data_IF_119437944580
#
_entry.id   IF_119437944580
#
_cell.length_a   1.000
_cell.length_b   1.000
_cell.length_c   1.000
_cell.angle_alpha   90.00
_cell.angle_beta   90.00
_cell.angle_gamma   90.00
#
_symmetry.space_group_name_H-M   'P 1'
#
loop_
_entity.id
_entity.type
_entity.pdbx_description
1 polymer ?
#
# COMPACT_ATOMS: atom_id res chain seq x y z
N UNK A 1 -8.57 -5.81 -6.92
CA UNK A 1 -8.18 -4.53 -5.56
C UNK A 1 -8.60 -3.38 -6.24
N UNK A 2 -9.34 -2.35 -5.34
CA UNK A 2 -9.89 -1.27 -5.93
C UNK A 2 -8.77 -0.59 -6.34
N UNK A 3 -8.72 0.85 -7.33
CA UNK A 3 -7.37 1.43 -7.79
C UNK A 3 -8.62 2.97 -8.15
N UNK A 4 -8.03 4.28 -7.80
CA UNK A 4 -8.23 5.17 -7.91
C UNK A 4 -7.19 6.17 -7.52
N UNK A 5 -6.71 7.03 -8.66
CA UNK A 5 -5.74 8.11 -9.14
C UNK A 5 -4.28 7.32 -8.26
N UNK A 6 -4.47 6.52 -8.23
CA UNK A 6 -3.02 5.39 -7.80
C UNK A 6 -3.31 4.73 -6.39
N UNK A 7 -4.56 5.60 -6.06
CA UNK A 7 -4.89 4.81 -4.23
C UNK A 7 -5.24 3.55 -4.44
N UNK A 8 -5.06 2.72 -3.53
CA UNK A 8 -5.31 1.23 -3.60
C UNK A 8 -6.16 0.68 -2.32
N UNK A 9 -7.88 0.25 -2.56
CA UNK A 9 -8.87 -0.35 -1.78
C UNK A 9 -8.95 -1.69 -1.81
N UNK A 10 -8.69 -1.78 -0.54
CA UNK A 10 -8.50 -3.22 -0.42
C UNK A 10 -10.37 -3.53 0.83
N UNK A 11 -11.23 -4.48 0.12
CA UNK A 11 -12.23 -4.56 0.52
C UNK A 11 -12.56 -6.21 1.00
N UNK A 12 -13.20 -6.40 1.89
CA UNK A 12 -13.84 -7.67 2.99
C UNK A 12 -15.49 -8.02 3.14
N UNK A 13 -15.72 -8.43 3.07
CA UNK A 13 -17.11 -8.93 3.05
C UNK A 13 -17.74 -9.01 4.39
N UNK A 14 -18.53 -8.27 5.00
CA UNK A 14 -19.29 -8.73 6.38
C UNK A 14 -20.50 -9.45 6.09
N UNK A 15 -20.25 -10.68 6.46
CA UNK A 15 -21.99 -11.50 6.55
C UNK A 15 -22.93 -10.72 7.16
N UNK A 16 -22.49 -10.79 8.61
CA UNK A 16 -23.78 -10.28 9.56
C UNK A 16 -24.01 -9.23 9.25
N UNK A 17 -22.96 -7.96 9.15
CA UNK A 17 -23.90 -7.01 9.11
C UNK A 17 -24.70 -6.46 7.39
N UNK A 18 -23.92 -7.71 6.07
CA UNK A 18 -24.66 -7.82 5.11
C UNK A 18 -24.07 -6.58 4.10
N UNK A 19 -22.84 -5.82 4.17
CA UNK A 19 -22.01 -4.86 3.70
C UNK A 19 -20.31 -5.15 3.64
N UNK A 20 -20.36 -4.63 2.57
CA UNK A 20 -18.68 -4.34 2.18
C UNK A 20 -17.62 -3.44 3.08
N UNK A 21 -16.83 -3.99 3.66
CA UNK A 21 -16.05 -2.73 3.90
C UNK A 21 -14.65 -2.57 3.35
N UNK A 22 -14.10 -1.44 3.20
CA UNK A 22 -12.84 -1.44 2.71
C UNK A 22 -11.66 -0.33 3.70
N UNK A 23 -10.83 -0.22 3.34
CA UNK A 23 -9.46 0.67 3.58
C UNK A 23 -8.69 0.89 2.49
N UNK A 24 -7.95 2.00 2.29
CA UNK A 24 -7.33 2.69 1.31
C UNK A 24 -5.61 2.24 2.12
N UNK A 25 -5.10 1.25 1.45
CA UNK A 25 -3.98 1.19 1.69
C UNK A 25 -3.12 1.83 1.75
N UNK A 26 -1.73 1.95 2.62
CA UNK A 26 -0.50 2.46 2.28
C UNK A 26 -0.47 4.20 3.01
N UNK A 27 -1.47 4.51 3.85
CA UNK A 27 -2.02 5.62 4.43
C UNK A 27 -1.02 5.81 5.76
N UNK A 28 -1.06 6.57 6.06
CA UNK A 28 -0.96 6.96 7.65
C UNK A 28 -2.12 6.45 8.57
N UNK A 29 -2.74 7.50 7.70
CA UNK A 29 -4.54 7.62 7.67
C UNK A 29 -5.03 6.87 7.63
N UNK A 30 -5.81 6.40 8.82
CA UNK A 30 -7.03 5.01 7.99
C UNK A 30 -8.50 5.99 7.38
N UNK A 31 -8.37 5.28 6.20
CA UNK A 31 -9.06 5.74 5.74
C UNK A 31 -9.89 4.54 5.26
N UNK A 32 -11.65 4.59 5.29
CA UNK A 32 -12.51 3.81 5.28
C UNK A 32 -13.57 3.84 4.48
N UNK A 33 -14.38 3.01 3.54
CA UNK A 33 -15.54 3.16 3.06
C UNK A 33 -15.89 1.88 3.24
N UNK A 34 -17.23 2.42 2.83
CA UNK A 34 -18.57 0.98 3.11
C UNK A 34 -19.79 1.25 1.99
N UNK A 35 -20.16 0.31 1.53
CA UNK A 35 -21.26 -0.20 0.36
C UNK A 35 -21.86 -1.19 0.85
N UNK A 36 -23.45 -1.90 0.11
CA UNK A 36 -24.05 -2.92 0.51
C UNK A 36 -24.25 -3.04 -0.73
N UNK A 37 -23.81 -2.57 -2.11
CA UNK A 37 -23.53 -2.92 -3.22
C UNK A 37 -22.03 -2.53 -3.84
N UNK A 38 -22.06 -2.88 -4.96
CA UNK A 38 -20.56 -3.17 -6.26
C UNK A 38 -20.64 -1.33 -6.41
N UNK A 39 -21.55 -0.49 -6.47
CA UNK A 39 -21.58 1.05 -7.07
C UNK A 39 -21.65 1.31 -6.10
N UNK A 40 -22.30 1.31 -5.04
CA UNK A 40 -21.71 2.06 -3.54
C UNK A 40 -20.80 1.90 -3.07
N UNK A 41 -19.85 1.08 -3.11
CA UNK A 41 -18.85 0.90 -2.65
C UNK A 41 -18.09 1.78 -3.57
N UNK A 42 -18.46 1.40 -4.61
CA UNK A 42 -17.00 1.87 -5.76
C UNK A 42 -17.15 3.72 -5.84
N UNK A 43 -18.76 3.99 -5.23
CA UNK A 43 -18.34 5.46 -4.74
C UNK A 43 -18.21 5.74 -3.95
N UNK A 44 -18.14 4.81 -2.88
CA UNK A 44 -17.87 5.42 -1.43
C UNK A 44 -16.11 5.42 -1.26
N UNK A 45 -15.32 4.33 -2.06
CA UNK A 45 -14.36 4.56 -2.47
C UNK A 45 -13.52 5.62 -3.01
N UNK A 46 -14.28 6.25 -3.68
CA UNK A 46 -13.51 7.22 -4.70
C UNK A 46 -13.84 8.52 -4.11
N UNK A 47 -14.95 8.50 -3.65
CA UNK A 47 -15.49 10.03 -2.38
C UNK A 47 -14.21 10.04 -1.17
N UNK A 48 -14.02 8.83 -0.62
CA UNK A 48 -13.32 9.02 0.42
C UNK A 48 -11.78 9.70 -0.07
N UNK A 49 -11.56 8.67 -1.29
CA UNK A 49 -10.10 9.74 -1.93
C UNK A 49 -9.97 11.06 -2.02
N UNK A 50 -11.16 11.68 -2.70
CA UNK A 50 -11.29 13.02 -3.03
C UNK A 50 -11.57 13.83 -1.71
N UNK A 51 -11.76 13.53 -1.09
CA UNK A 51 -12.05 14.16 0.76
C UNK A 51 -10.53 13.68 1.36
N UNK A 52 -9.85 12.81 1.56
CA UNK A 52 -8.47 13.11 1.57
C UNK A 52 -8.07 13.97 0.74
N UNK A 53 -7.59 13.98 0.04
CA UNK A 53 -7.02 14.95 -1.25
C UNK A 53 -7.23 16.59 -1.04
N UNK A 54 -8.91 16.61 -0.96
CA UNK A 54 -9.21 18.07 -0.78
C UNK A 54 -8.88 18.21 0.69
N UNK A 55 -8.55 17.42 2.08
CA UNK A 55 -8.58 17.69 3.41
C UNK A 55 -7.10 18.33 3.22
N UNK A 56 -6.01 17.61 2.64
CA UNK A 56 -4.94 17.45 2.48
C UNK A 56 -4.35 19.13 2.13
N UNK A 57 -5.27 19.37 0.79
CA UNK A 57 -5.02 20.53 0.43
C UNK A 57 -5.68 21.70 0.80
N UNK A 58 -6.31 22.06 1.87
CA UNK A 58 -6.88 22.75 2.27
C UNK A 58 -5.84 23.02 3.85
N UNK A 59 -5.10 21.75 4.01
CA UNK A 59 -4.44 22.09 5.30
C UNK A 59 -2.78 22.36 4.91
N UNK A 60 -2.41 22.45 3.46
CA UNK A 60 -0.98 23.09 2.56
C UNK A 60 -0.60 21.49 2.78
N UNK A 61 -0.94 20.75 2.90
CA UNK A 61 -0.15 19.17 3.13
C UNK A 61 0.10 18.43 2.14
N UNK A 62 1.28 18.05 1.26
CA UNK A 62 1.12 17.15 0.29
C UNK A 62 0.25 15.36 0.70
N UNK A 63 -0.32 15.23 0.07
CA UNK A 63 -0.98 14.01 -0.40
C UNK A 63 0.08 12.88 -0.11
N UNK A 64 0.05 11.47 0.75
CA UNK A 64 0.80 10.54 0.79
C UNK A 64 0.87 9.91 -0.62
N UNK A 65 1.98 9.52 -1.26
CA UNK A 65 2.02 9.03 -1.87
C UNK A 65 1.92 7.52 -1.28
N UNK A 66 1.00 6.23 -2.14
CA UNK A 66 0.38 4.67 -1.12
C UNK A 66 1.46 4.26 -1.39
N UNK A 67 2.33 3.68 -2.52
CA UNK A 67 3.59 2.99 -2.64
C UNK A 67 4.96 4.06 -3.52
N UNK A 68 5.80 4.48 -3.06
CA UNK A 68 6.83 5.26 -3.32
C UNK A 68 8.06 4.37 -3.67
N UNK A 69 8.09 2.97 -3.83
CA UNK A 69 8.89 2.55 -3.96
C UNK A 69 10.38 2.29 -2.78
N UNK A 70 9.86 2.81 -2.03
CA UNK A 70 10.94 2.87 -0.70
C UNK A 70 10.46 1.76 0.36
N UNK A 71 10.82 0.93 0.96
CA UNK A 71 10.82 -0.04 1.77
C UNK A 71 11.72 -0.23 2.95
N UNK A 72 11.38 -0.34 4.21
CA UNK A 72 12.41 -1.04 5.03
C UNK A 72 12.14 -2.58 5.43
N UNK A 73 13.12 -3.07 5.16
CA UNK A 73 12.25 -4.88 5.84
C UNK A 73 13.10 -4.76 7.14
N UNK A 74 13.28 -5.50 8.18
CA UNK A 74 13.83 -5.76 9.46
C UNK A 74 13.63 -7.51 9.50
N UNK A 75 14.93 -7.81 9.04
CA UNK A 75 15.25 -9.37 8.94
C UNK A 75 16.50 -9.92 10.10
N UNK A 76 16.54 -10.92 10.14
CA UNK A 76 17.59 -11.24 11.61
C UNK A 76 19.04 -11.07 11.24
N UNK A 77 19.92 -10.79 11.78
CA UNK A 77 21.05 -10.41 11.72
C UNK A 77 21.67 -11.60 10.54
N UNK A 78 22.27 -12.77 11.00
CA UNK A 78 22.37 -13.94 10.23
C UNK A 78 22.34 -14.07 8.85
N UNK A 79 20.65 -13.38 8.32
CA UNK A 79 20.30 -13.40 7.54
C UNK A 79 21.11 -12.09 6.29
N UNK A 80 20.95 -11.22 7.30
CA UNK A 80 21.19 -9.68 6.85
C UNK A 80 22.77 -10.25 6.48
N UNK A 81 23.69 -11.07 7.09
CA UNK A 81 24.71 -11.26 6.58
C UNK A 81 25.14 -12.16 5.40
N UNK A 82 24.17 -12.93 5.19
CA UNK A 82 24.09 -13.76 4.69
C UNK A 82 23.98 -13.37 3.04
N UNK A 83 22.93 -12.68 2.65
CA UNK A 83 22.61 -11.23 1.95
C UNK A 83 23.61 -10.62 1.28
N UNK A 84 24.11 -10.02 2.37
CA UNK A 84 25.28 -8.67 1.76
C UNK A 84 26.24 -9.82 1.52
N UNK A 85 26.73 -10.84 1.83
CA UNK A 85 28.19 -11.72 1.31
C UNK A 85 27.82 -12.05 -0.42
N UNK A 86 26.25 -12.75 -0.37
CA UNK A 86 26.07 -13.41 -1.63
C UNK A 86 25.61 -11.54 -2.31
N UNK A 87 25.54 -10.57 -2.61
CA UNK A 87 25.60 -9.80 -3.20
C UNK A 87 26.57 -9.15 -3.45
N UNK A 88 27.63 -9.57 -2.27
CA UNK A 88 29.02 -8.82 -2.85
C UNK A 88 29.83 -9.68 -3.90
N UNK A 89 29.55 -11.10 -3.41
CA UNK A 89 30.15 -12.28 -4.31
C UNK A 89 29.45 -11.98 -6.07
N UNK A 90 28.27 -11.24 -6.01
CA UNK A 90 27.97 -11.18 -7.47
C UNK A 90 27.98 -9.37 -7.75
N UNK A 91 28.89 -8.60 -7.57
CA UNK A 91 29.55 -7.17 -7.35
C UNK A 91 28.68 -6.21 -7.71
N UNK A 92 27.30 -6.30 -6.94
CA UNK A 92 25.94 -5.68 -6.84
C UNK A 92 25.55 -5.29 -5.79
N UNK A 93 25.19 -4.08 -5.37
CA UNK A 93 24.52 -3.24 -4.11
C UNK A 93 23.50 -4.45 -3.62
N UNK A 94 23.25 -4.92 -1.95
CA UNK A 94 22.41 -5.48 -1.20
C UNK A 94 21.06 -5.04 -1.52
N UNK A 95 20.93 -4.10 -1.71
CA UNK A 95 19.35 -3.06 -2.77
C UNK A 95 19.00 -3.99 -3.85
N UNK A 96 20.45 -4.32 -4.38
CA UNK A 96 19.83 -4.33 -5.96
C UNK A 96 20.08 -5.90 -6.08
N UNK A 97 20.74 -6.75 -5.26
CA UNK A 97 20.94 -8.30 -5.42
C UNK A 97 19.49 -8.80 -4.84
N UNK A 98 18.46 -8.10 -3.82
CA UNK A 98 17.33 -8.01 -3.04
C UNK A 98 16.49 -8.09 -4.15
N UNK A 99 16.24 -6.56 -5.04
CA UNK A 99 14.80 -6.38 -5.66
C UNK A 99 15.19 -7.68 -7.18
N UNK A 100 16.35 -7.85 -6.74
CA UNK A 100 16.52 -8.90 -8.35
C UNK A 100 15.97 -10.41 -7.86
N UNK A 101 16.68 -10.45 -6.29
CA UNK A 101 15.56 -11.71 -6.16
C UNK A 101 13.88 -11.70 -6.27
N UNK A 102 13.48 -11.08 -5.77
CA UNK A 102 12.17 -10.32 -5.72
C UNK A 102 11.40 -10.40 -6.70
N UNK A 103 11.95 -9.88 -7.90
CA UNK A 103 11.43 -9.81 -9.90
C UNK A 103 11.36 -11.47 -10.09
N UNK A 104 12.45 -12.05 -9.32
CA UNK A 104 12.33 -13.86 -10.19
C UNK A 104 11.00 -14.78 -9.97
N UNK A 105 10.30 -14.30 -9.33
CA UNK A 105 9.44 -15.04 -9.12
C UNK A 105 8.27 -15.03 -10.12
#
# INVERSE_FOLDING_TARGET
MMNYKGYLGHVTYDSDAKLFHGEVLGLKDVITFAGTNVKELEKAFKDSINDYLAWCKERGEKPEKTFSGNLRIRIEPNLHAKLAQEASLHNVSLNKFIVEKLNKQ
#
